data_IF_729081701650
#
_entry.id   IF_729081701650
#
_cell.length_a   1.000
_cell.length_b   1.000
_cell.length_c   1.000
_cell.angle_alpha   90.00
_cell.angle_beta   90.00
_cell.angle_gamma   90.00
#
_symmetry.space_group_name_H-M   'P 1'
#
loop_
_entity.id
_entity.type
_entity.pdbx_description
1 polymer ?
#
# COMPACT_ATOMS: atom_id res chain seq x y z
N UNK A 1 17.86 5.63 10.00
CA UNK A 1 18.23 5.64 8.39
C UNK A 1 18.82 7.13 7.66
N UNK A 2 20.06 6.55 7.17
CA UNK A 2 21.12 6.81 6.71
C UNK A 2 20.43 8.03 5.24
N UNK A 3 19.82 8.44 5.03
CA UNK A 3 19.19 9.45 3.81
C UNK A 3 19.91 10.19 3.04
N UNK A 4 19.94 11.15 4.42
CA UNK A 4 21.06 12.45 4.10
C UNK A 4 22.77 11.88 3.74
N UNK A 5 23.11 11.00 3.94
CA UNK A 5 24.40 10.39 3.98
C UNK A 5 24.22 9.44 2.22
N UNK A 6 23.80 8.84 1.93
CA UNK A 6 23.17 8.57 0.69
C UNK A 6 22.78 9.65 -0.50
N UNK A 7 21.92 10.28 0.13
CA UNK A 7 21.57 11.47 -0.74
C UNK A 7 23.11 12.34 -1.23
N UNK A 8 23.90 12.71 -0.59
CA UNK A 8 25.47 13.29 -0.14
C UNK A 8 26.40 12.45 -1.25
N UNK A 9 26.31 11.23 -1.21
CA UNK A 9 27.07 10.26 -1.67
C UNK A 9 26.55 10.22 -3.45
N UNK A 10 25.37 9.97 -3.63
CA UNK A 10 24.97 10.49 -5.09
C UNK A 10 24.48 11.60 -5.23
N UNK A 11 25.15 12.70 -4.94
CA UNK A 11 25.14 13.98 -5.45
C UNK A 11 26.50 14.04 -6.10
N UNK A 12 27.55 13.67 -5.27
CA UNK A 12 29.07 13.58 -5.28
C UNK A 12 29.27 13.27 -6.71
N UNK A 13 29.07 11.75 -6.84
CA UNK A 13 29.00 10.87 -7.77
C UNK A 13 28.58 11.26 -9.20
N UNK A 14 26.95 11.78 -9.01
CA UNK A 14 26.28 12.42 -10.15
C UNK A 14 27.06 13.64 -10.83
N UNK A 15 27.62 14.57 -10.27
CA UNK A 15 28.51 15.91 -10.31
C UNK A 15 29.68 15.62 -10.70
N UNK A 16 30.33 14.55 -10.41
CA UNK A 16 31.44 13.88 -11.00
C UNK A 16 31.52 13.40 -12.00
N UNK A 17 30.49 12.59 -12.54
CA UNK A 17 29.94 11.70 -14.07
C UNK A 17 29.58 12.62 -14.99
N UNK A 18 28.89 13.48 -14.65
CA UNK A 18 28.18 14.64 -15.70
C UNK A 18 28.33 16.30 -14.93
N UNK A 19 29.39 16.63 -15.05
CA UNK A 19 29.07 17.79 -14.56
C UNK A 19 28.88 18.97 -15.34
N UNK A 20 28.59 18.98 -16.70
CA UNK A 20 27.89 19.45 -17.17
C UNK A 20 26.58 19.84 -17.46
N UNK A 21 26.05 18.26 -16.87
CA UNK A 21 24.72 18.45 -16.74
C UNK A 21 24.09 19.11 -15.29
N UNK A 22 25.64 19.04 -14.26
CA UNK A 22 24.74 19.15 -13.02
C UNK A 22 26.00 20.37 -12.61
N UNK A 23 25.88 21.51 -12.80
CA UNK A 23 26.63 22.79 -12.79
C UNK A 23 26.06 23.41 -11.42
N UNK A 24 25.01 23.49 -10.98
CA UNK A 24 24.81 24.08 -9.78
C UNK A 24 25.61 23.60 -8.49
N UNK A 25 26.29 24.50 -8.09
CA UNK A 25 27.34 24.57 -6.05
C UNK A 25 26.12 23.72 -5.54
N UNK A 26 27.27 22.02 -5.05
CA UNK A 26 26.35 21.51 -3.92
C UNK A 26 27.02 21.57 -2.37
N UNK A 27 25.86 21.48 -1.84
CA UNK A 27 26.35 22.09 -0.33
C UNK A 27 25.54 20.94 0.74
N UNK A 28 26.44 20.28 1.60
CA UNK A 28 26.16 19.43 2.34
C UNK A 28 24.98 19.38 2.71
N UNK A 29 23.99 18.18 2.88
CA UNK A 29 22.93 18.37 3.62
C UNK A 29 22.82 18.15 5.06
N UNK A 30 22.38 19.24 5.91
CA UNK A 30 21.94 18.77 7.34
C UNK A 30 21.07 18.27 7.49
N UNK A 31 21.21 17.49 8.79
CA UNK A 31 19.59 16.85 9.23
C UNK A 31 18.53 17.88 9.35
N UNK A 32 18.94 18.96 9.68
CA UNK A 32 17.72 20.01 10.17
C UNK A 32 17.09 20.28 8.43
N UNK A 33 18.09 20.48 7.76
CA UNK A 33 17.22 20.61 6.35
C UNK A 33 16.86 19.45 5.57
N UNK A 34 17.08 18.31 5.50
CA UNK A 34 16.39 17.05 5.27
C UNK A 34 15.24 16.80 5.87
N UNK A 35 14.89 17.49 7.17
CA UNK A 35 14.02 17.48 7.84
C UNK A 35 12.70 18.48 7.25
N UNK A 36 13.57 19.50 7.04
CA UNK A 36 12.80 20.84 6.50
C UNK A 36 12.31 20.12 5.49
N UNK A 37 12.98 19.49 4.10
CA UNK A 37 12.64 19.25 2.90
C UNK A 37 11.50 17.96 3.15
N UNK A 38 11.13 17.08 3.72
CA UNK A 38 10.13 16.57 4.31
C UNK A 38 9.22 16.93 4.42
N UNK A 39 9.16 17.99 5.67
CA UNK A 39 8.38 18.65 6.27
C UNK A 39 7.63 19.65 4.63
N UNK A 40 8.48 19.92 4.35
CA UNK A 40 7.63 21.16 2.79
C UNK A 40 6.52 20.18 1.85
N UNK A 41 7.65 18.55 1.48
CA UNK A 41 6.84 17.80 0.77
C UNK A 41 5.30 17.53 1.10
N UNK A 42 5.30 17.14 2.92
CA UNK A 42 3.99 16.71 3.30
C UNK A 42 3.19 17.57 3.44
N UNK A 43 3.88 19.29 3.86
CA UNK A 43 2.75 20.40 3.68
C UNK A 43 2.26 20.40 2.20
N UNK A 44 3.13 20.18 1.50
CA UNK A 44 2.35 20.20 -0.12
C UNK A 44 1.33 19.37 -0.58
N UNK A 45 1.64 17.92 0.20
CA UNK A 45 0.53 16.95 0.17
C UNK A 45 -0.41 16.96 0.44
N UNK A 46 -0.48 17.24 1.83
CA UNK A 46 -2.29 17.53 3.03
C UNK A 46 -2.35 18.71 2.88
N UNK A 47 -1.82 20.30 2.44
CA UNK A 47 -2.00 20.93 2.42
C UNK A 47 -2.88 22.17 1.10
N UNK A 48 -2.35 22.92 1.00
CA UNK A 48 -3.25 24.29 -0.38
C UNK A 48 -2.71 23.56 -1.33
N UNK A 49 -3.49 22.81 -2.39
CA UNK A 49 -2.67 22.01 -3.48
C UNK A 49 -2.89 23.03 -4.48
N UNK A 50 -1.31 23.44 -4.85
CA UNK A 50 -1.24 23.94 -6.29
C UNK A 50 -0.76 23.16 -6.83
N UNK A 51 -1.11 23.56 -8.63
CA UNK A 51 -1.30 22.37 -9.87
C UNK A 51 0.44 22.68 -9.84
N UNK A 52 1.56 23.05 -9.63
CA UNK A 52 3.26 23.18 -9.41
C UNK A 52 3.62 23.41 -8.45
N UNK A 53 4.67 22.99 -8.48
CA UNK A 53 5.67 23.43 -7.26
C UNK A 53 6.17 24.74 -6.61
N UNK A 54 6.34 25.24 -8.04
CA UNK A 54 6.63 26.41 -7.81
C UNK A 54 6.20 27.70 -7.32
N UNK A 55 4.75 27.13 -7.55
CA UNK A 55 3.85 27.75 -7.06
C UNK A 55 3.68 28.40 -5.42
N UNK A 56 4.29 27.50 -4.73
CA UNK A 56 4.08 27.43 -3.21
C UNK A 56 5.35 28.01 -2.95
N UNK A 57 6.04 28.40 -3.99
CA UNK A 57 6.96 29.57 -3.39
C UNK A 57 7.22 30.69 -4.00
N UNK A 58 6.02 31.34 -4.82
CA UNK A 58 5.91 32.55 -5.35
C UNK A 58 5.70 33.87 -4.30
N UNK A 59 6.52 34.89 -4.72
CA UNK A 59 6.12 35.67 -3.41
C UNK A 59 5.72 36.74 -4.55
N UNK A 60 5.43 37.12 -5.20
CA UNK A 60 4.89 38.31 -6.03
C UNK A 60 4.06 38.81 -5.95
N UNK A 61 3.56 40.37 -5.72
CA UNK A 61 2.22 40.78 -5.12
C UNK A 61 0.92 41.21 -6.01
N UNK A 62 1.68 41.01 -7.91
CA UNK A 62 0.53 40.59 -8.06
C UNK A 62 -0.11 39.47 -8.66
N UNK A 63 0.38 37.98 -7.80
CA UNK A 63 -0.08 36.54 -8.07
C UNK A 63 -0.55 36.59 -6.70
N UNK A 64 -0.96 37.27 -5.39
CA UNK A 64 -1.53 37.17 -4.51
C UNK A 64 -2.33 36.20 -4.17
N UNK A 65 -3.23 36.33 -4.85
CA UNK A 65 -4.24 34.87 -5.07
C UNK A 65 -3.32 33.69 -4.49
N UNK A 66 -2.27 33.26 -4.91
CA UNK A 66 -1.47 32.18 -4.51
C UNK A 66 -0.27 32.47 -4.12
N UNK A 67 0.05 33.38 -3.23
CA UNK A 67 0.77 33.58 -2.31
C UNK A 67 0.92 32.92 -1.24
N UNK A 68 1.68 31.82 -0.74
CA UNK A 68 1.71 30.79 0.71
C UNK A 68 2.95 31.26 0.80
N UNK A 69 3.47 32.39 1.66
CA UNK A 69 4.17 33.28 2.27
C UNK A 69 4.91 32.04 3.23
N UNK A 70 4.41 31.31 3.64
CA UNK A 70 4.87 30.55 4.70
C UNK A 70 6.35 29.27 4.00
N UNK A 71 6.18 29.01 3.18
CA UNK A 71 7.18 28.44 2.17
C UNK A 71 8.22 28.30 1.83
N UNK A 72 8.27 29.68 1.17
CA UNK A 72 9.79 30.85 0.57
C UNK A 72 10.54 30.80 1.97
N UNK A 73 9.70 31.02 3.47
CA UNK A 73 10.41 31.64 4.42
C UNK A 73 10.81 30.46 5.21
N UNK A 74 10.43 29.30 5.22
CA UNK A 74 10.75 27.93 5.41
C UNK A 74 12.24 27.17 4.72
N UNK A 75 11.78 27.42 3.38
CA UNK A 75 13.05 27.04 2.41
C UNK A 75 13.32 27.47 1.30
N UNK A 76 14.19 27.00 0.57
CA UNK A 76 14.54 27.65 -0.56
C UNK A 76 14.01 26.88 -2.00
N UNK A 77 13.47 27.52 -2.75
CA UNK A 77 12.84 26.25 -4.01
C UNK A 77 13.64 26.06 -4.50
N UNK A 78 15.08 26.27 -5.00
CA UNK A 78 16.17 25.75 -5.90
C UNK A 78 16.72 24.65 -5.11
N UNK A 79 16.93 24.86 -3.51
CA UNK A 79 17.47 23.37 -3.43
C UNK A 79 16.58 22.83 -2.81
N UNK A 80 14.94 22.89 -2.45
CA UNK A 80 14.35 22.09 -3.07
C UNK A 80 14.26 20.70 -4.10
N UNK A 81 14.48 21.35 -5.16
CA UNK A 81 14.44 20.94 -6.36
C UNK A 81 16.26 20.64 -6.57
N UNK A 82 17.01 20.92 -6.31
CA UNK A 82 18.52 19.83 -5.86
C UNK A 82 18.32 19.42 -5.16
N UNK A 83 17.83 18.71 -4.25
CA UNK A 83 17.94 17.65 -3.06
C UNK A 83 17.02 17.08 -3.69
N UNK A 84 15.47 16.99 -4.09
CA UNK A 84 14.94 16.28 -4.80
C UNK A 84 15.44 15.81 -6.43
N UNK A 85 16.62 15.94 -7.05
CA UNK A 85 17.31 15.47 -7.80
C UNK A 85 18.06 14.63 -7.95
N UNK A 86 19.49 14.56 -5.89
CA UNK A 86 19.50 13.57 -5.58
C UNK A 86 19.13 12.50 -4.52
N UNK A 87 17.73 12.64 -4.36
CA UNK A 87 17.30 12.07 -3.21
C UNK A 87 17.78 10.71 -3.13
N UNK A 88 18.13 10.04 -2.45
CA UNK A 88 18.35 8.55 -2.00
C UNK A 88 17.86 7.91 -1.29
N UNK A 89 17.80 6.82 -1.03
CA UNK A 89 17.10 5.68 0.08
C UNK A 89 18.04 4.43 0.25
N UNK A 90 18.73 3.96 -0.56
CA UNK A 90 19.92 2.58 -0.07
C UNK A 90 21.54 2.84 -0.26
N UNK A 91 21.82 2.06 0.04
CA UNK A 91 23.63 1.93 -0.34
C UNK A 91 24.10 1.71 -1.32
N UNK A 92 24.41 2.20 -2.50
CA UNK A 92 25.15 1.51 -3.93
C UNK A 92 25.24 0.07 -3.83
N UNK A 93 26.35 0.16 -2.26
CA UNK A 93 27.81 -0.60 -2.35
C UNK A 93 26.96 -1.83 -1.63
N UNK A 94 25.91 -1.89 -1.05
CA UNK A 94 25.18 -3.28 -0.28
C UNK A 94 24.05 -3.25 -1.03
N UNK A 95 23.52 -2.77 -1.96
CA UNK A 95 22.39 -2.94 -2.50
C UNK A 95 22.02 -4.76 -3.13
N UNK A 96 21.10 -5.30 -2.64
CA UNK A 96 20.90 -5.94 -3.78
C UNK A 96 19.70 -6.25 -4.89
N UNK A 97 20.64 -6.11 -5.71
CA UNK A 97 19.93 -5.64 -7.13
C UNK A 97 19.35 -6.71 -7.72
N UNK A 98 19.04 -8.42 -7.31
CA UNK A 98 18.30 -8.92 -7.49
C UNK A 98 16.99 -8.78 -7.34
N UNK A 99 16.57 -8.10 -5.70
CA UNK A 99 14.81 -7.15 -5.63
C UNK A 99 14.74 -5.90 -6.72
N UNK A 100 13.60 -5.92 -7.27
CA UNK A 100 13.48 -5.13 -8.03
C UNK A 100 12.89 -3.49 -6.96
N UNK A 101 12.63 -3.80 -5.80
CA UNK A 101 12.29 -2.51 -4.78
C UNK A 101 13.60 -1.81 -4.10
N UNK A 102 14.93 -2.43 -4.34
CA UNK A 102 16.41 -2.60 -3.45
C UNK A 102 16.35 -1.09 -3.91
N UNK A 103 16.11 0.15 -4.29
CA UNK A 103 16.36 1.54 -4.08
C UNK A 103 15.48 2.09 -3.36
N UNK A 104 14.56 1.47 -2.80
CA UNK A 104 13.57 1.69 -1.90
C UNK A 104 13.49 0.99 -0.56
N UNK A 105 14.21 0.15 -0.81
CA UNK A 105 14.17 -1.65 0.45
C UNK A 105 14.17 -1.30 1.79
N UNK A 106 15.19 -0.43 2.34
CA UNK A 106 15.73 0.24 3.33
C UNK A 106 14.65 1.01 3.86
N UNK A 107 13.95 2.20 3.32
CA UNK A 107 13.03 2.79 3.54
C UNK A 107 11.53 2.39 3.89
N UNK A 108 11.73 1.13 2.75
CA UNK A 108 10.07 0.45 3.35
C UNK A 108 10.42 -0.53 4.50
N UNK A 109 11.42 -1.06 4.60
CA UNK A 109 11.50 -1.81 5.85
C UNK A 109 11.53 -0.86 6.89
N UNK A 110 12.29 0.15 7.03
CA UNK A 110 11.91 1.02 8.42
C UNK A 110 10.73 1.69 8.71
N UNK A 111 9.95 1.80 7.40
CA UNK A 111 8.64 2.22 7.67
C UNK A 111 7.68 1.33 7.68
N UNK A 112 8.27 -0.44 7.76
CA UNK A 112 7.16 -0.89 7.89
C UNK A 112 7.20 -2.17 9.51
N UNK A 113 8.59 -1.75 9.69
CA UNK A 113 9.41 -1.91 11.19
C UNK A 113 8.51 -0.30 12.53
N UNK A 114 8.16 0.33 11.54
CA UNK A 114 7.81 1.79 12.37
C UNK A 114 6.29 1.28 12.99
N UNK A 115 5.16 1.17 11.34
CA UNK A 115 3.86 1.15 11.03
C UNK A 115 3.52 0.36 12.88
N UNK A 116 4.68 -1.09 12.43
CA UNK A 116 4.39 -2.47 13.28
C UNK A 116 4.24 -2.96 15.01
N UNK A 117 5.37 -1.60 15.00
CA UNK A 117 6.13 -1.32 16.56
C UNK A 117 5.45 -0.42 17.66
N UNK A 118 4.51 0.70 16.80
CA UNK A 118 3.93 2.05 17.46
C UNK A 118 2.50 1.74 17.54
N UNK A 119 1.85 0.73 17.18
CA UNK A 119 0.55 0.34 16.66
C UNK A 119 0.34 -0.88 16.67
N UNK A 120 -0.82 -1.50 17.89
CA UNK A 120 -1.58 -2.58 17.94
C UNK A 120 -2.57 -2.37 17.41
N UNK A 121 -2.82 -3.20 16.16
CA UNK A 121 -4.49 -3.05 15.56
C UNK A 121 -5.84 -3.90 16.60
N UNK A 122 -6.85 -3.23 16.67
CA UNK A 122 -7.82 -3.98 17.09
C UNK A 122 -8.19 -5.00 16.63
N UNK A 123 -9.63 -6.01 16.92
CA UNK A 123 -10.20 -7.30 16.66
C UNK A 123 -10.04 -7.47 15.13
N UNK A 124 -10.61 -6.11 14.22
CA UNK A 124 -10.88 -6.38 13.00
C UNK A 124 -10.19 -5.48 12.13
N UNK A 125 -9.54 -6.05 11.32
CA UNK A 125 -8.93 -5.67 10.30
C UNK A 125 -8.78 -5.45 8.94
N UNK A 126 -9.09 -4.72 7.99
CA UNK A 126 -9.71 -4.77 6.72
C UNK A 126 -7.88 -4.64 5.78
N UNK A 127 -8.45 -6.06 4.44
CA UNK A 127 -7.26 -5.89 3.73
C UNK A 127 -7.92 -5.67 2.27
N UNK A 128 -7.32 -4.47 1.42
CA UNK A 128 -7.60 -4.13 0.27
C UNK A 128 -6.11 -3.68 -0.40
N UNK A 129 -6.23 -3.23 -1.98
CA UNK A 129 -4.77 -2.57 -2.54
C UNK A 129 -5.31 -1.43 -2.73
N UNK A 130 -4.43 -0.08 -2.62
CA UNK A 130 -4.08 1.16 -3.23
C UNK A 130 -3.35 1.01 -4.34
N UNK A 131 -4.39 2.54 -5.01
CA UNK A 131 -2.78 2.81 -6.18
C UNK A 131 -2.64 3.93 -6.16
N UNK A 132 -1.08 4.07 -6.19
CA UNK A 132 -0.42 5.01 -5.90
C UNK A 132 -0.34 5.97 -7.37
N UNK A 133 -0.42 6.96 -7.58
CA UNK A 133 -0.85 7.12 -8.82
C UNK A 133 0.71 7.53 -9.41
N UNK A 134 0.87 7.07 -10.55
CA UNK A 134 2.22 7.13 -11.51
C UNK A 134 2.60 7.21 -12.71
N UNK A 135 2.58 8.11 -13.34
CA UNK A 135 3.17 7.85 -15.17
C UNK A 135 4.05 8.07 -15.55
N UNK A 136 4.92 7.72 -15.02
CA UNK A 136 6.88 7.71 -15.38
C UNK A 136 6.56 6.49 -16.14
N UNK A 137 8.04 6.31 -16.47
CA UNK A 137 8.62 5.14 -16.54
C UNK A 137 9.01 3.97 -15.76
N UNK A 138 8.32 2.64 -15.73
CA UNK A 138 8.92 2.33 -13.84
C UNK A 138 8.05 0.63 -14.66
N UNK A 139 8.89 -0.25 -14.00
CA UNK A 139 8.95 -1.66 -14.77
C UNK A 139 7.49 -2.50 -13.78
N UNK A 140 7.36 -1.88 -12.99
CA UNK A 140 5.66 -2.57 -11.73
C UNK A 140 4.91 -1.58 -11.94
N UNK A 141 5.05 -0.73 -13.31
CA UNK A 141 3.79 0.06 -13.27
C UNK A 141 2.65 -0.48 -13.85
N UNK A 142 0.84 -0.22 -13.06
CA UNK A 142 0.35 -1.04 -13.82
C UNK A 142 -0.94 -0.32 -14.43
N UNK A 143 -1.21 -0.69 -15.06
CA UNK A 143 -2.55 -0.24 -15.10
C UNK A 143 -3.94 -0.78 -14.99
N UNK A 144 -5.18 -0.06 -14.27
CA UNK A 144 -6.44 -0.95 -13.79
C UNK A 144 -7.58 0.45 -14.13
N UNK A 145 -8.17 -0.40 -15.14
CA UNK A 145 -9.25 -0.01 -15.79
C UNK A 145 -10.27 0.92 -15.09
N UNK A 146 -10.85 0.28 -13.51
CA UNK A 146 -11.52 0.65 -12.97
C UNK A 146 -11.13 1.18 -11.44
N UNK A 147 -10.53 1.78 -11.45
CA UNK A 147 -9.58 2.52 -10.25
C UNK A 147 -9.62 4.22 -10.89
N UNK A 148 -10.12 4.77 -10.07
CA UNK A 148 -10.10 6.50 -10.57
C UNK A 148 -8.60 6.58 -11.05
N UNK A 149 -7.23 6.80 -10.50
CA UNK A 149 -6.09 6.54 -10.73
C UNK A 149 -5.63 4.68 -11.81
N UNK A 150 -5.84 4.99 -12.98
CA UNK A 150 -5.46 3.95 -13.86
C UNK A 150 -4.53 3.27 -13.89
N UNK A 151 -3.01 4.14 -13.85
CA UNK A 151 -1.65 4.33 -14.29
C UNK A 151 -1.08 4.89 -12.48
N UNK A 152 -0.90 3.33 -12.33
CA UNK A 152 0.12 3.96 -10.81
C UNK A 152 0.57 2.50 -10.78
N UNK A 153 1.43 2.23 -9.23
CA UNK A 153 2.00 1.35 -8.40
C UNK A 153 1.14 0.95 -7.71
N UNK A 154 0.64 -0.33 -7.71
CA UNK A 154 -0.51 -1.18 -6.90
C UNK A 154 0.58 -1.86 -5.18
N UNK A 155 -0.38 -1.39 -4.47
CA UNK A 155 0.59 -1.67 -2.81
C UNK A 155 -0.85 -2.58 -1.91
N UNK A 156 -0.72 -3.28 -1.69
CA UNK A 156 -1.64 -4.04 -0.73
C UNK A 156 -1.71 -3.62 0.72
N UNK A 157 -2.51 -3.05 1.41
CA UNK A 157 -2.37 -3.04 2.76
C UNK A 157 -3.90 -3.51 3.50
N UNK A 158 -3.10 -4.10 5.09
CA UNK A 158 -3.81 -4.70 5.87
C UNK A 158 -3.58 -3.04 7.44
N UNK A 159 -4.87 -2.90 6.95
CA UNK A 159 -5.65 -1.52 8.42
C UNK A 159 -6.30 -1.81 9.35
N UNK A 160 -6.11 -1.43 10.66
CA UNK A 160 -7.53 -1.73 11.21
C UNK A 160 -8.41 -0.58 11.14
N UNK A 161 -9.65 -1.71 11.23
CA UNK A 161 -10.96 -1.23 10.99
C UNK A 161 -11.24 0.08 11.96
N UNK A 162 -11.23 0.22 12.83
CA UNK A 162 -11.32 1.18 14.00
C UNK A 162 -10.80 2.66 13.47
N UNK A 163 -9.76 2.73 13.43
CA UNK A 163 -8.80 4.02 13.14
C UNK A 163 -8.72 4.42 11.87
N UNK A 164 -7.94 3.51 10.81
CA UNK A 164 -7.99 3.02 9.36
C UNK A 164 -6.68 3.36 9.66
N UNK A 165 -5.39 2.55 10.61
CA UNK A 165 -4.43 2.65 10.44
C UNK A 165 -3.59 1.81 9.66
N UNK A 166 -2.44 2.42 8.76
CA UNK A 166 -1.93 1.36 8.20
C UNK A 166 -1.34 0.08 8.88
N UNK A 167 -1.55 -1.31 9.26
CA UNK A 167 -0.37 -1.42 10.19
C UNK A 167 0.60 -2.08 9.10
N UNK A 168 0.64 -3.22 8.09
CA UNK A 168 1.22 -3.74 7.41
C UNK A 168 0.83 -2.92 5.80
N UNK A 169 2.00 -3.44 5.12
CA UNK A 169 1.68 -3.35 3.37
C UNK A 169 2.58 -4.16 2.58
N UNK A 170 2.75 -4.51 1.78
CA UNK A 170 3.38 -4.82 0.07
C UNK A 170 3.07 -4.30 -0.88
N UNK A 171 4.20 -4.01 -1.28
CA UNK A 171 4.25 -3.28 -3.00
C UNK A 171 4.53 -4.16 -4.04
N UNK A 172 3.58 -4.37 -4.61
CA UNK A 172 3.19 -5.28 -5.72
C UNK A 172 4.07 -5.42 -7.06
N UNK A 173 5.11 -6.16 -7.18
CA UNK A 173 6.14 -6.54 -7.94
C UNK A 173 5.74 -7.68 -9.40
N UNK A 174 4.70 -7.95 -9.43
CA UNK A 174 4.57 -9.16 -10.27
C UNK A 174 5.55 -9.99 -10.47
N UNK A 175 5.50 -10.40 -9.02
CA UNK A 175 6.05 -12.01 -9.37
C UNK A 175 5.31 -12.93 -8.16
N UNK A 176 5.45 -14.38 -8.82
CA UNK A 176 4.64 -15.19 -7.81
C UNK A 176 5.07 -15.03 -6.75
N UNK A 177 4.26 -14.86 -5.44
CA UNK A 177 4.38 -14.93 -4.20
C UNK A 177 4.63 -16.21 -3.80
N UNK A 178 5.39 -17.50 -3.45
CA UNK A 178 5.32 -18.14 -2.90
C UNK A 178 5.12 -18.12 -0.95
N UNK A 179 4.20 -18.95 -0.59
CA UNK A 179 3.75 -18.47 0.94
C UNK A 179 4.42 -20.11 1.85
N UNK A 180 5.49 -20.61 2.30
CA UNK A 180 5.50 -21.52 3.11
C UNK A 180 5.87 -22.85 1.78
N UNK A 181 5.94 -22.31 0.26
CA UNK A 181 6.45 -23.30 -0.46
C UNK A 181 5.34 -24.21 -1.05
N UNK A 182 3.91 -23.65 -0.45
CA UNK A 182 2.52 -24.25 -1.12
C UNK A 182 2.67 -23.41 -2.50
N UNK A 183 1.57 -23.74 -3.22
CA UNK A 183 1.07 -23.40 -4.21
C UNK A 183 0.05 -22.32 -4.06
N UNK A 184 -0.07 -21.68 -2.97
CA UNK A 184 -1.22 -20.83 -2.93
C UNK A 184 -1.10 -19.50 -4.01
N UNK A 185 -2.15 -19.87 -4.21
CA UNK A 185 -2.71 -18.26 -5.62
C UNK A 185 -2.30 -16.98 -5.18
N UNK A 186 -1.14 -16.25 -5.58
CA UNK A 186 -0.85 -14.70 -5.50
C UNK A 186 -1.72 -14.40 -4.29
N UNK A 187 -2.91 -14.01 -4.52
CA UNK A 187 -3.96 -13.43 -3.86
C UNK A 187 -4.09 -13.99 -2.31
N UNK A 188 -4.39 -15.13 -2.01
CA UNK A 188 -4.14 -15.91 -0.49
C UNK A 188 -2.49 -15.38 -0.46
N UNK A 189 -1.01 -16.04 -0.75
CA UNK A 189 -0.20 -15.60 -0.20
C UNK A 189 0.03 -14.02 0.44
N UNK A 190 -0.32 -13.57 -0.81
CA UNK A 190 -0.04 -11.71 0.40
C UNK A 190 -1.01 -11.34 0.96
N UNK A 191 -2.12 -12.33 1.35
CA UNK A 191 -3.13 -12.00 2.93
C UNK A 191 -2.36 -12.65 3.83
N UNK A 192 -2.08 -13.92 3.70
CA UNK A 192 -1.28 -14.74 5.02
C UNK A 192 -0.02 -13.64 5.05
N UNK A 193 0.96 -13.46 4.22
CA UNK A 193 2.15 -12.72 4.56
C UNK A 193 1.98 -11.37 5.04
N UNK A 194 0.81 -10.22 5.08
CA UNK A 194 0.24 -9.47 5.56
C UNK A 194 -0.26 -9.55 7.02
N UNK A 195 -0.76 -10.98 6.99
CA UNK A 195 -1.53 -11.34 8.39
C UNK A 195 -0.32 -11.78 9.75
N UNK A 196 1.37 -12.28 8.99
CA UNK A 196 1.81 -13.27 10.11
C UNK A 196 1.97 -11.86 11.05
N UNK A 197 2.19 -12.39 12.77
CA UNK A 197 2.23 -11.75 13.49
C UNK A 197 0.76 -11.67 14.53
N UNK A 198 -0.30 -12.19 13.55
CA UNK A 198 -1.48 -11.71 14.13
C UNK A 198 -2.48 -13.60 14.59
N UNK A 199 -1.43 -14.43 14.62
CA UNK A 199 -1.62 -15.19 14.92
C UNK A 199 -2.35 -15.93 16.33
N UNK A 200 -4.05 -16.46 16.50
CA UNK A 200 -4.09 -17.08 17.80
C UNK A 200 -4.62 -15.64 18.23
N UNK A 201 -4.15 -14.20 18.18
CA UNK A 201 -4.71 -13.27 18.89
C UNK A 201 -6.33 -12.76 18.70
N UNK A 202 -7.30 -13.66 18.31
CA UNK A 202 -8.42 -13.52 18.00
C UNK A 202 -8.87 -12.28 16.79
N UNK A 203 -7.69 -12.11 15.54
CA UNK A 203 -7.91 -11.25 14.80
C UNK A 203 -9.23 -11.62 13.96
N UNK A 204 -9.56 -10.46 13.16
CA UNK A 204 -10.50 -10.78 11.84
C UNK A 204 -10.05 -10.17 10.84
N UNK A 205 -10.38 -10.73 9.62
CA UNK A 205 -9.53 -10.08 8.30
C UNK A 205 -10.37 -9.97 7.33
N UNK A 206 -10.99 -8.78 6.89
CA UNK A 206 -12.44 -8.79 6.11
C UNK A 206 -11.52 -8.45 4.79
N UNK A 207 -11.84 -8.75 3.64
CA UNK A 207 -11.45 -9.18 2.28
C UNK A 207 -12.50 -8.51 0.93
N UNK A 208 -12.25 -8.38 0.15
CA UNK A 208 -13.40 -8.23 -0.91
C UNK A 208 -13.26 -9.45 -1.53
N UNK A 209 -13.95 -9.37 -2.83
CA UNK A 209 -14.23 -10.89 -3.64
C UNK A 209 -13.33 -11.20 -4.21
N UNK A 210 -12.38 -10.51 -4.96
CA UNK A 210 -11.39 -10.77 -5.64
C UNK A 210 -10.11 -11.38 -4.67
N UNK A 211 -10.01 -11.11 -3.43
CA UNK A 211 -8.89 -12.06 -2.18
C UNK A 211 -9.99 -13.05 -2.13
N UNK A 212 -11.13 -13.19 -1.74
CA UNK A 212 -11.75 -13.93 -0.65
C UNK A 212 -12.21 -15.86 -1.27
N UNK A 213 -11.36 -16.30 -0.71
CA UNK A 213 -11.72 -17.66 -1.03
C UNK A 213 -12.21 -18.71 0.00
N UNK A 214 -12.34 -19.92 -0.46
CA UNK A 214 -12.47 -21.07 1.02
C UNK A 214 -11.33 -21.45 1.32
N UNK A 215 -10.27 -21.83 0.29
CA UNK A 215 -9.00 -21.92 0.81
C UNK A 215 -8.49 -21.10 1.51
N UNK A 216 -8.54 -20.25 1.10
CA UNK A 216 -7.60 -18.54 2.11
C UNK A 216 -8.40 -18.81 3.32
N UNK A 217 -9.58 -18.65 3.27
CA UNK A 217 -10.43 -18.71 4.51
C UNK A 217 -10.38 -20.01 5.63
N UNK A 218 -9.43 -21.57 5.22
CA UNK A 218 -9.32 -22.22 5.49
C UNK A 218 -7.41 -22.41 6.11
N UNK A 219 -6.77 -21.58 5.35
CA UNK A 219 -5.67 -21.49 6.04
C UNK A 219 -5.46 -20.51 7.24
N UNK A 220 -6.15 -19.22 7.22
CA UNK A 220 -6.06 -18.27 8.07
C UNK A 220 -6.65 -18.50 9.33
N UNK A 221 -7.78 -19.42 9.36
CA UNK A 221 -8.20 -20.64 10.63
C UNK A 221 -7.41 -21.40 11.05
N UNK A 222 -6.96 -21.86 10.52
CA UNK A 222 -5.44 -22.99 10.80
C UNK A 222 -4.44 -21.91 11.59
N UNK A 223 -4.48 -20.72 11.43
CA UNK A 223 -3.54 -19.70 11.96
C UNK A 223 -3.99 -19.12 13.42
N UNK A 224 -5.27 -19.53 13.41
CA UNK A 224 -6.31 -19.00 14.55
C UNK A 224 -6.77 -17.27 14.28
N UNK A 225 -6.73 -17.40 12.63
CA UNK A 225 -7.30 -16.18 12.33
C UNK A 225 -8.93 -15.97 11.98
N UNK A 226 -9.19 -15.49 11.92
CA UNK A 226 -10.77 -15.54 11.32
C UNK A 226 -10.73 -14.18 9.87
N UNK A 227 -11.71 -14.65 9.04
CA UNK A 227 -12.26 -14.16 8.05
C UNK A 227 -13.34 -13.88 7.55
N UNK A 228 -13.30 -12.47 7.21
CA UNK A 228 -14.86 -12.37 6.30
C UNK A 228 -14.65 -11.67 5.11
N UNK A 229 -15.38 -11.76 4.17
CA UNK A 229 -15.81 -11.73 2.62
C UNK A 229 -16.91 -11.63 1.90
N UNK A 230 -16.69 -10.80 0.69
CA UNK A 230 -17.76 -11.52 0.05
C UNK A 230 -16.99 -12.59 -0.99
N UNK A 231 -17.46 -13.52 -1.42
CA UNK A 231 -17.16 -14.95 -2.05
C UNK A 231 -17.95 -14.95 -3.67
N UNK A 232 -17.22 -14.51 -4.84
CA UNK A 232 -18.02 -15.32 -5.94
C UNK A 232 -18.40 -16.45 -6.23
N UNK A 233 -19.00 -16.54 -6.80
CA UNK A 233 -20.15 -18.19 -6.79
C UNK A 233 -18.95 -19.36 -7.48
N UNK A 234 -18.67 -18.57 -8.37
CA UNK A 234 -17.30 -19.23 -9.45
C UNK A 234 -16.11 -19.93 -8.88
N UNK A 235 -16.00 -19.42 -7.20
CA UNK A 235 -15.02 -19.91 -6.39
C UNK A 235 -14.54 -21.49 -5.96
N UNK A 236 -13.63 -21.61 -6.48
CA UNK A 236 -13.17 -23.44 -5.60
C UNK A 236 -13.54 -23.22 -4.55
N UNK A 237 -14.50 -24.47 -4.28
CA UNK A 237 -14.73 -24.54 -2.44
C UNK A 237 -16.11 -23.92 -2.13
N UNK A 238 -16.54 -23.06 -2.88
CA UNK A 238 -17.93 -22.53 -2.66
C UNK A 238 -19.41 -23.33 -2.89
N UNK A 239 -20.33 -23.81 -2.10
CA UNK A 239 -21.15 -24.80 -1.72
C UNK A 239 -22.04 -25.43 -3.13
N UNK A 240 -21.98 -26.18 -4.06
CA UNK A 240 -22.81 -26.14 -5.40
C UNK A 240 -24.12 -25.95 -4.93
N UNK A 241 -24.40 -26.73 -3.91
CA UNK A 241 -26.07 -26.18 -3.52
C UNK A 241 -26.80 -24.96 -3.14
N UNK A 242 -25.74 -24.09 -2.55
CA UNK A 242 -25.95 -22.48 -2.99
C UNK A 242 -26.17 -22.16 -4.39
N UNK A 243 -24.95 -22.66 -5.39
CA UNK A 243 -25.06 -22.20 -6.62
C UNK A 243 -26.23 -22.60 -7.86
N UNK A 244 -26.87 -23.81 -7.32
CA UNK A 244 -28.09 -24.69 -8.08
C UNK A 244 -29.33 -23.44 -7.64
N UNK A 245 -29.46 -22.77 -7.01
CA UNK A 245 -30.82 -22.12 -6.77
C UNK A 245 -30.81 -20.52 -7.48
N UNK A 246 -32.03 -20.53 -8.75
CA UNK A 246 -31.73 -19.27 -9.35
C UNK A 246 -32.14 -18.32 -8.00
N UNK A 247 -31.60 -17.18 -8.11
CA UNK A 247 -31.52 -16.03 -7.40
C UNK A 247 -33.36 -15.24 -7.34
N UNK A 248 -33.62 -15.70 -8.30
CA UNK A 248 -35.56 -15.91 -8.37
C UNK A 248 -36.05 -16.45 -7.59
N UNK A 249 -35.95 -17.26 -6.74
CA UNK A 249 -36.69 -17.76 -5.59
C UNK A 249 -36.94 -17.10 -4.27
N UNK A 250 -35.29 -16.73 -4.55
CA UNK A 250 -35.56 -15.80 -3.10
C UNK A 250 -36.44 -14.59 -2.85
N UNK A 251 -37.29 -13.90 -1.83
CA UNK A 251 -38.03 -12.83 -1.71
C UNK A 251 -36.68 -11.78 -1.12
N UNK A 252 -36.84 -10.72 -1.07
CA UNK A 252 -35.90 -9.43 -0.85
C UNK A 252 -36.12 -9.49 0.53
N UNK A 253 -34.95 -9.40 1.51
CA UNK A 253 -34.54 -10.12 2.73
C UNK A 253 -34.53 -10.99 3.19
N UNK A 254 -34.51 -12.29 2.11
CA UNK A 254 -34.57 -13.49 2.44
C UNK A 254 -32.99 -14.06 2.31
N UNK A 255 -32.57 -15.16 3.02
CA UNK A 255 -31.34 -15.93 2.96
C UNK A 255 -31.44 -17.14 3.34
N UNK A 256 -30.31 -17.59 3.34
CA UNK A 256 -29.79 -19.32 2.83
C UNK A 256 -28.27 -19.77 3.31
N UNK A 257 -28.12 -19.97 4.59
CA UNK A 257 -26.40 -20.38 4.76
C UNK A 257 -26.47 -21.99 5.23
N UNK A 258 -25.12 -22.03 4.54
CA UNK A 258 -24.45 -23.37 4.87
C UNK A 258 -23.30 -23.57 5.56
N UNK A 259 -23.02 -24.52 6.56
CA UNK A 259 -21.29 -24.43 7.31
C UNK A 259 -21.16 -25.56 6.39
N UNK A 260 -19.87 -25.81 7.04
CA UNK A 260 -18.98 -27.02 6.17
C UNK A 260 -18.27 -27.29 8.17
N UNK A 261 -18.43 -28.82 8.28
CA UNK A 261 -18.36 -29.44 9.40
C UNK A 261 -16.81 -29.70 9.28
N UNK A 262 -15.96 -29.57 8.39
CA UNK A 262 -14.44 -29.57 7.71
C UNK A 262 -14.20 -28.21 8.51
N UNK A 263 -13.20 -28.20 9.24
CA UNK A 263 -12.85 -27.03 10.06
C UNK A 263 -13.59 -25.68 10.12
N UNK A 264 -14.92 -25.84 10.93
CA UNK A 264 -15.80 -24.44 11.74
C UNK A 264 -15.59 -23.53 10.16
N UNK A 265 -15.65 -23.64 8.73
CA UNK A 265 -15.61 -22.19 7.94
C UNK A 265 -17.24 -22.50 7.64
N UNK A 266 -18.08 -21.56 7.92
CA UNK A 266 -19.39 -20.66 7.71
C UNK A 266 -19.40 -20.27 6.49
N UNK A 267 -20.35 -20.90 5.70
CA UNK A 267 -20.37 -19.73 3.82
C UNK A 267 -21.71 -19.57 4.29
N UNK A 268 -21.69 -18.03 4.70
CA UNK A 268 -23.33 -17.48 4.67
C UNK A 268 -23.32 -16.63 3.31
N UNK A 269 -24.50 -16.06 3.42
CA UNK A 269 -25.49 -16.23 2.42
C UNK A 269 -25.15 -15.09 1.46
N UNK A 270 -25.92 -15.20 0.16
CA UNK A 270 -26.27 -14.00 -0.78
C UNK A 270 -27.51 -13.65 -0.31
N UNK A 271 -27.61 -11.81 -0.69
CA UNK A 271 -28.41 -11.13 -0.37
C UNK A 271 -29.11 -10.93 -1.90
N UNK A 272 -30.82 -10.88 -1.87
CA UNK A 272 -31.48 -10.27 -3.39
C UNK A 272 -31.51 -9.10 -3.73
N UNK A 273 -30.66 -7.70 -2.79
CA UNK A 273 -30.64 -6.51 -2.95
C UNK A 273 -29.15 -6.15 -3.93
N UNK A 274 -28.04 -6.89 -3.58
CA UNK A 274 -26.80 -6.72 -3.82
C UNK A 274 -26.49 -8.50 -4.41
N UNK A 275 -26.53 -9.59 -5.35
CA UNK A 275 -25.59 -10.46 -5.05
C UNK A 275 -23.96 -10.71 -4.38
N UNK A 276 -24.57 -10.30 -3.28
CA UNK A 276 -22.76 -11.20 -2.32
C UNK A 276 -23.42 -12.26 -1.55
N UNK A 277 -22.67 -13.11 -2.15
CA UNK A 277 -22.32 -13.93 -0.74
C UNK A 277 -21.23 -14.00 0.13
N UNK A 278 -21.30 -14.59 1.14
CA UNK A 278 -20.53 -14.06 2.35
C UNK A 278 -19.57 -15.16 2.54
N UNK A 279 -18.12 -15.37 2.95
CA UNK A 279 -17.89 -16.38 3.67
C UNK A 279 -17.34 -15.92 5.26
N UNK A 280 -17.64 -16.42 6.44
CA UNK A 280 -17.13 -15.96 7.82
C UNK A 280 -16.24 -17.19 8.75
N UNK A 281 -15.29 -17.24 9.03
CA UNK A 281 -14.76 -18.06 10.32
C UNK A 281 -13.99 -17.40 10.94
N UNK A 282 -15.12 -17.61 12.15
CA UNK A 282 -14.60 -16.95 13.35
C UNK A 282 -13.87 -17.94 14.56
#
# INVERSE_FOLDING_TARGET
>A
MNCCEWTQKNATTKIESDPEHNKGKWMDITLLEMKAYFGIKLATLMGVNCPRLEIYFCQKPDKWIFATPGFSKAFQFRRLVQISRYLHFYDDDLADKSDRLYKIRPYLDYLQEKFEGEYYPAQNVSFDECMIPFKGRLGIKLYIKDKPNKWGIKAFLLCDSLTAYSFRFEIYIARNIEFEGENLGLTAAVVLNLTKGMEYRGHIVYTDNFYTSVVLAFNLRAHGIGMVGTIESNRKGYPKTLSTVKDKQLQRGQFRWEMSDKPQVKVNCLFKQFICSFIAVC
#
